data_IF_125554624812
#
_entry.id   IF_125554624812
#
_cell.length_a   1.000
_cell.length_b   1.000
_cell.length_c   1.000
_cell.angle_alpha   90.00
_cell.angle_beta   90.00
_cell.angle_gamma   90.00
#
_symmetry.space_group_name_H-M   'P 1'
#
loop_
_entity.id
_entity.type
_entity.pdbx_description
1 polymer ?
#
# COMPACT_ATOMS: atom_id res chain seq x y z
N UNK A 1 -56.58 -22.56 15.18
CA UNK A 1 -55.55 -22.88 13.61
C UNK A 1 -54.61 -21.35 12.92
N UNK A 2 -53.50 -21.62 13.57
CA UNK A 2 -52.88 -20.26 12.81
C UNK A 2 -51.50 -20.53 13.14
N UNK A 3 -50.54 -21.11 11.53
CA UNK A 3 -49.45 -21.32 11.53
C UNK A 3 -48.70 -19.84 11.63
N UNK A 4 -47.80 -19.50 12.34
CA UNK A 4 -46.96 -18.55 12.61
C UNK A 4 -46.07 -19.25 12.01
N UNK A 5 -45.16 -18.25 10.61
CA UNK A 5 -43.67 -18.53 10.60
C UNK A 5 -42.56 -17.60 11.10
N UNK A 6 -41.80 -17.95 11.69
CA UNK A 6 -40.71 -16.63 11.69
C UNK A 6 -39.53 -16.48 10.81
N UNK A 7 -40.19 -15.42 10.13
CA UNK A 7 -38.78 -14.89 9.04
C UNK A 7 -37.84 -14.20 10.14
N UNK A 8 -36.47 -14.90 10.74
CA UNK A 8 -35.88 -14.65 11.55
C UNK A 8 -34.26 -14.06 10.26
N UNK A 9 -34.42 -12.64 10.67
CA UNK A 9 -33.10 -11.86 10.65
C UNK A 9 -31.77 -12.44 9.60
N UNK A 10 -31.41 -11.97 8.46
CA UNK A 10 -30.42 -12.09 8.15
C UNK A 10 -29.89 -10.98 8.37
N UNK A 11 -28.77 -11.32 9.43
CA UNK A 11 -27.94 -10.12 9.96
C UNK A 11 -27.09 -9.98 9.24
N UNK A 12 -26.55 -8.76 9.19
CA UNK A 12 -25.44 -7.31 8.81
C UNK A 12 -24.85 -8.24 7.26
N UNK A 13 -24.89 -7.71 6.75
CA UNK A 13 -23.70 -7.59 5.39
C UNK A 13 -22.06 -7.02 6.19
N UNK A 14 -21.30 -7.83 6.21
CA UNK A 14 -19.76 -7.83 6.41
C UNK A 14 -19.36 -6.53 5.70
N UNK A 15 -19.21 -5.60 5.78
CA UNK A 15 -18.73 -4.73 5.22
C UNK A 15 -17.44 -4.80 5.37
N UNK A 16 -16.90 -5.14 3.38
CA UNK A 16 -15.50 -5.60 3.25
C UNK A 16 -14.70 -4.61 3.89
N UNK A 17 -13.54 -5.06 4.09
CA UNK A 17 -12.55 -4.40 4.82
C UNK A 17 -11.74 -4.15 3.85
N UNK A 18 -11.28 -2.89 3.21
CA UNK A 18 -10.21 -2.62 2.27
C UNK A 18 -8.97 -3.12 3.40
N UNK A 19 -8.03 -3.85 3.44
CA UNK A 19 -7.11 -3.73 3.90
C UNK A 19 -6.30 -2.78 3.22
N UNK A 20 -5.50 -1.81 3.30
CA UNK A 20 -4.52 -1.13 2.73
C UNK A 20 -3.23 -1.49 2.85
N UNK A 21 -2.82 -2.14 1.39
CA UNK A 21 -1.59 -2.70 1.54
C UNK A 21 -0.62 -1.52 1.81
N UNK A 22 0.04 -0.87 2.30
CA UNK A 22 1.18 -0.14 2.53
C UNK A 22 2.37 -0.40 1.24
N UNK A 23 1.53 -0.72 -0.02
CA UNK A 23 2.01 -0.98 -1.41
C UNK A 23 3.41 0.13 -1.34
N UNK A 24 4.37 0.68 -1.28
CA UNK A 24 5.27 1.14 -1.41
C UNK A 24 4.96 1.61 -3.11
N UNK A 25 4.29 2.41 -3.52
CA UNK A 25 3.67 3.13 -4.63
C UNK A 25 4.92 3.72 -4.86
N UNK A 26 6.21 3.35 -5.05
CA UNK A 26 7.39 3.85 -6.02
C UNK A 26 6.45 3.92 -7.42
N UNK A 27 7.19 5.23 -7.79
CA UNK A 27 5.85 5.09 -8.60
C UNK A 27 6.41 4.03 -10.24
N UNK A 28 5.42 3.24 -10.88
CA UNK A 28 5.61 3.17 -11.85
C UNK A 28 5.60 4.52 -13.75
N UNK A 29 7.11 4.84 -12.78
CA UNK A 29 7.53 5.21 -13.76
C UNK A 29 8.25 4.68 -15.26
N UNK A 30 7.25 4.23 -15.88
CA UNK A 30 7.56 3.21 -17.33
C UNK A 30 7.98 4.87 -17.78
N UNK A 31 9.34 5.35 -18.13
CA UNK A 31 10.13 5.74 -19.19
C UNK A 31 9.73 4.61 -19.82
N UNK A 32 8.25 4.90 -20.69
CA UNK A 32 8.16 4.39 -22.36
C UNK A 32 9.13 5.73 -23.15
N UNK A 33 10.44 4.52 -23.37
CA UNK A 33 11.31 5.17 -24.26
C UNK A 33 10.14 5.21 -25.85
N UNK A 34 9.87 6.37 -26.09
CA UNK A 34 9.19 7.11 -26.92
C UNK A 34 10.19 6.74 -28.38
N UNK A 35 9.79 6.43 -29.18
CA UNK A 35 10.56 5.91 -30.45
C UNK A 35 10.04 7.76 -31.04
N UNK A 36 11.56 7.90 -31.50
CA UNK A 36 11.43 9.16 -31.79
C UNK A 36 10.25 10.03 -32.18
N UNK A 37 9.85 10.81 -32.23
CA UNK A 37 8.55 11.97 -32.69
C UNK A 37 9.76 13.59 -32.37
N UNK A 38 9.48 14.09 -33.77
CA UNK A 38 10.54 15.53 -33.71
C UNK A 38 9.98 16.16 -33.04
N UNK A 39 10.40 17.67 -32.56
CA UNK A 39 10.12 18.47 -31.28
C UNK A 39 9.15 19.55 -32.35
N UNK A 40 7.56 19.09 -31.85
CA UNK A 40 6.37 19.92 -31.40
C UNK A 40 6.07 20.37 -30.46
N UNK A 41 6.49 21.85 -30.45
CA UNK A 41 6.17 22.61 -29.15
C UNK A 41 4.54 23.13 -28.75
N UNK A 42 4.40 21.68 -28.01
CA UNK A 42 2.60 21.52 -27.48
C UNK A 42 2.65 20.34 -26.71
N UNK A 43 3.33 20.71 -25.78
CA UNK A 43 3.21 19.66 -24.59
C UNK A 43 1.41 19.22 -24.83
N UNK A 44 0.82 18.51 -25.80
CA UNK A 44 -0.38 17.64 -25.03
C UNK A 44 -0.66 17.17 -23.52
N UNK A 45 -1.19 17.81 -22.73
CA UNK A 45 -2.16 17.60 -21.39
C UNK A 45 -2.32 16.40 -22.05
N UNK A 46 -2.03 14.87 -22.02
CA UNK A 46 -2.92 14.31 -22.43
C UNK A 46 -3.31 13.67 -21.10
N UNK A 47 -4.57 13.37 -20.43
CA UNK A 47 -4.65 12.22 -19.73
C UNK A 47 -5.22 11.09 -20.08
N UNK A 48 -4.13 10.18 -19.59
CA UNK A 48 -4.21 8.87 -19.75
C UNK A 48 -5.26 7.98 -18.24
N UNK A 49 -6.31 7.42 -18.72
CA UNK A 49 -7.02 6.61 -17.84
C UNK A 49 -7.40 5.28 -17.58
N UNK A 50 -7.27 4.54 -16.31
CA UNK A 50 -6.89 2.66 -16.19
C UNK A 50 -7.88 2.38 -15.46
N UNK A 51 -9.00 1.58 -15.57
CA UNK A 51 -9.80 0.97 -15.23
C UNK A 51 -9.58 -0.94 -15.09
N UNK A 52 -9.07 -1.39 -13.93
CA UNK A 52 -8.99 -2.27 -14.10
C UNK A 52 -9.55 -3.41 -12.54
N UNK A 53 -9.64 -4.77 -12.21
CA UNK A 53 -9.70 -5.26 -11.53
C UNK A 53 -8.97 -6.44 -10.96
N UNK A 54 -8.30 -6.35 -9.73
CA UNK A 54 -7.64 -7.84 -9.28
C UNK A 54 -8.03 -8.13 -8.09
N UNK A 55 -7.27 -9.80 -7.32
CA UNK A 55 -7.21 -9.89 -6.28
C UNK A 55 -6.01 -9.86 -5.51
N UNK A 56 -6.32 -9.56 -4.35
CA UNK A 56 -4.72 -9.52 -3.49
C UNK A 56 -5.03 -10.91 -2.00
N UNK A 57 -4.15 -11.45 -1.88
CA UNK A 57 -4.07 -12.02 -0.33
C UNK A 57 -3.12 -11.40 0.41
N UNK A 58 -3.13 -11.39 1.43
CA UNK A 58 -2.63 -10.88 2.33
C UNK A 58 -2.17 -11.58 3.75
N UNK A 59 -1.21 -11.57 4.50
CA UNK A 59 -1.09 -12.11 5.73
C UNK A 59 -0.76 -10.94 6.79
N UNK A 60 -1.62 -11.30 7.75
CA UNK A 60 -2.15 -10.18 8.71
C UNK A 60 -0.87 -10.68 10.01
N UNK A 61 -0.48 -9.46 10.58
CA UNK A 61 0.60 -9.61 11.55
C UNK A 61 -0.19 -10.52 12.82
N UNK A 62 -1.20 -9.89 13.17
CA UNK A 62 -2.59 -10.35 14.65
C UNK A 62 -2.46 -12.12 14.47
N UNK A 63 -2.30 -11.97 15.78
CA UNK A 63 -2.59 -13.89 16.30
C UNK A 63 -3.99 -14.29 16.07
N UNK A 64 -4.19 -15.27 15.36
CA UNK A 64 -5.30 -16.01 14.61
C UNK A 64 -6.07 -15.14 14.23
N UNK A 65 -5.38 -14.18 13.20
CA UNK A 65 -5.97 -13.77 12.00
C UNK A 65 -5.33 -14.70 10.75
N UNK A 66 -6.09 -15.18 9.70
CA UNK A 66 -5.74 -16.18 9.08
C UNK A 66 -5.40 -14.93 7.73
N UNK A 67 -5.14 -15.72 6.58
CA UNK A 67 -4.84 -14.54 5.02
C UNK A 67 -6.00 -13.94 4.65
N UNK A 68 -6.21 -12.78 4.92
CA UNK A 68 -7.18 -11.77 4.24
C UNK A 68 -6.81 -11.83 2.69
N UNK A 69 -8.25 -12.16 2.21
CA UNK A 69 -8.54 -12.22 0.24
C UNK A 69 -9.49 -11.41 -0.14
N UNK A 70 -9.29 -10.11 -1.07
CA UNK A 70 -10.11 -9.16 -0.80
C UNK A 70 -9.83 -9.03 -2.51
N UNK A 71 -10.90 -8.48 -3.22
CA UNK A 71 -10.69 -7.66 -4.48
C UNK A 71 -9.98 -6.35 -4.64
N UNK A 72 -9.10 -6.17 -5.61
CA UNK A 72 -8.33 -4.98 -5.61
C UNK A 72 -8.73 -3.69 -7.17
N UNK A 73 -9.66 -3.51 -6.70
CA UNK A 73 -10.30 -2.33 -7.94
C UNK A 73 -9.02 -1.70 -7.94
N UNK A 74 -8.80 -1.27 -9.62
CA UNK A 74 -7.76 -0.57 -10.13
C UNK A 74 -8.72 0.68 -10.59
N UNK A 75 -7.75 1.89 -10.38
CA UNK A 75 -8.25 2.99 -10.77
C UNK A 75 -7.09 3.59 -11.19
N UNK A 76 -6.32 4.06 -12.55
CA UNK A 76 -5.46 4.96 -12.70
C UNK A 76 -5.88 6.12 -13.54
N UNK A 77 -5.24 6.57 -13.18
CA UNK A 77 -5.73 8.53 -14.10
C UNK A 77 -3.48 9.25 -13.70
N UNK A 78 -3.60 9.48 -15.31
CA UNK A 78 -2.04 9.51 -15.11
C UNK A 78 -2.07 11.34 -16.02
N UNK A 79 -1.67 12.41 -15.48
CA UNK A 79 -1.18 13.29 -16.39
C UNK A 79 0.28 13.85 -15.93
N UNK A 80 0.32 14.91 -16.31
CA UNK A 80 1.31 15.94 -16.12
C UNK A 80 1.53 16.36 -14.66
N UNK A 81 0.20 16.73 -14.33
CA UNK A 81 0.24 17.03 -12.31
C UNK A 81 -0.06 16.41 -11.27
N UNK A 82 -0.94 15.28 -11.78
CA UNK A 82 -1.78 14.09 -10.88
C UNK A 82 -1.30 12.51 -11.25
N UNK A 83 -0.55 11.56 -10.31
CA UNK A 83 -0.57 10.49 -10.96
C UNK A 83 -1.71 10.06 -9.65
N UNK A 84 -3.13 9.53 -10.12
CA UNK A 84 -3.57 8.30 -9.23
C UNK A 84 -3.34 7.25 -9.74
N UNK A 85 -3.33 5.98 -8.76
CA UNK A 85 -3.15 4.83 -8.39
C UNK A 85 -3.89 4.26 -7.67
N UNK A 86 -5.05 3.11 -7.51
CA UNK A 86 -5.80 2.84 -6.95
C UNK A 86 -6.09 3.80 -5.33
N UNK A 87 -5.69 3.60 -4.15
CA UNK A 87 -5.75 4.12 -2.80
C UNK A 87 -4.80 5.47 -2.81
N UNK A 88 -4.12 5.57 -3.68
CA UNK A 88 -3.20 6.89 -3.59
C UNK A 88 -3.29 8.08 -4.96
N UNK A 89 -3.66 9.13 -4.58
CA UNK A 89 -3.09 10.49 -5.31
C UNK A 89 -1.85 10.61 -4.79
N UNK A 90 -1.17 11.12 -6.27
CA UNK A 90 0.21 12.28 -6.26
C UNK A 90 -0.01 13.29 -6.94
N UNK A 91 0.20 14.36 -6.59
CA UNK A 91 0.70 15.72 -7.10
C UNK A 91 1.64 16.10 -7.42
N UNK A 92 1.96 15.70 -8.78
CA UNK A 92 3.73 16.00 -9.16
C UNK A 92 3.84 17.58 -8.77
N UNK A 93 5.20 17.81 -8.45
CA UNK A 93 5.56 18.89 -8.37
C UNK A 93 6.66 19.19 -10.17
N UNK A 94 7.24 20.08 -10.12
CA UNK A 94 8.20 20.01 -10.70
C UNK A 94 9.68 19.56 -10.70
N UNK A 95 10.18 18.51 -11.42
CA UNK A 95 11.24 17.94 -11.74
C UNK A 95 12.42 18.82 -11.42
N UNK A 96 13.43 17.70 -11.11
CA UNK A 96 15.29 18.30 -11.28
C UNK A 96 15.52 17.68 -12.38
N UNK A 97 16.32 18.22 -13.40
CA UNK A 97 17.36 16.98 -14.17
C UNK A 97 18.51 16.97 -13.94
N UNK A 98 19.33 16.11 -13.06
CA UNK A 98 20.41 16.56 -12.38
C UNK A 98 21.43 15.65 -13.59
N UNK A 99 21.23 15.22 -14.29
CA UNK A 99 21.93 15.12 -15.96
C UNK A 99 21.38 14.26 -16.54
N UNK A 100 21.81 13.69 -17.90
CA UNK A 100 21.15 13.41 -18.82
C UNK A 100 20.15 12.03 -18.60
N UNK A 101 20.92 11.69 -17.19
CA UNK A 101 20.25 9.96 -17.12
C UNK A 101 19.89 10.03 -15.46
N UNK A 102 19.58 11.38 -14.60
CA UNK A 102 19.63 11.12 -13.63
C UNK A 102 18.33 12.32 -13.75
N UNK A 103 17.14 12.27 -13.19
CA UNK A 103 16.26 13.26 -12.40
C UNK A 103 15.86 12.67 -11.13
N UNK A 104 15.20 14.02 -10.51
CA UNK A 104 14.49 14.48 -9.23
C UNK A 104 13.11 14.76 -9.00
N UNK A 105 12.03 13.73 -8.99
CA UNK A 105 11.16 13.64 -8.92
C UNK A 105 10.46 14.41 -7.25
N UNK A 106 9.81 14.84 -7.41
CA UNK A 106 9.18 15.50 -5.97
C UNK A 106 7.58 15.25 -6.20
N UNK A 107 6.50 14.71 -4.89
CA UNK A 107 4.95 14.98 -4.96
C UNK A 107 4.85 15.43 -3.75
N UNK A 108 3.52 15.33 -3.24
CA UNK A 108 2.49 15.45 -2.51
C UNK A 108 1.80 14.61 -3.17
N UNK A 109 1.54 13.69 -1.63
CA UNK A 109 0.58 12.01 -1.85
C UNK A 109 -0.28 12.00 -0.50
N UNK A 110 -1.66 12.08 -0.85
CA UNK A 110 -2.87 11.43 -0.16
C UNK A 110 -2.85 9.95 -0.38
N UNK A 111 -2.82 9.16 0.44
CA UNK A 111 -3.14 7.71 0.73
C UNK A 111 -3.98 7.40 1.61
N UNK A 112 -5.02 6.24 1.00
CA UNK A 112 -6.05 6.16 2.33
C UNK A 112 -5.46 4.60 2.69
N UNK A 113 -5.18 4.26 3.87
CA UNK A 113 -4.88 3.01 4.53
C UNK A 113 -6.10 2.42 5.63
N UNK A 114 -6.14 1.05 5.20
CA UNK A 114 -7.25 0.30 5.42
C UNK A 114 -6.78 -0.91 6.80
N UNK A 115 -5.64 -0.49 7.07
CA UNK A 115 -4.98 -1.03 8.05
C UNK A 115 -5.81 -0.92 9.32
N UNK A 116 -5.84 -2.23 10.26
CA UNK A 116 -6.37 -2.07 11.36
C UNK A 116 -7.32 -3.17 11.84
N UNK A 117 -8.47 -3.31 13.11
CA UNK A 117 -9.33 -4.59 13.55
C UNK A 117 -10.50 -3.71 14.09
N UNK A 118 -11.13 -5.13 14.37
CA UNK A 118 -12.14 -4.87 15.10
C UNK A 118 -12.36 -6.15 16.31
N UNK A 119 -13.04 -5.92 17.33
CA UNK A 119 -12.99 -6.97 18.34
C UNK A 119 -13.41 -8.37 18.11
N UNK A 120 -14.08 -8.58 17.19
CA UNK A 120 -14.58 -9.80 16.61
C UNK A 120 -13.53 -10.58 14.93
N UNK A 121 -12.47 -9.60 15.18
CA UNK A 121 -11.63 -10.36 14.13
C UNK A 121 -10.64 -11.94 14.31
N UNK A 122 -10.66 -12.30 15.76
CA UNK A 122 -10.04 -13.17 16.34
C UNK A 122 -10.19 -13.38 17.76
N UNK A 123 -9.87 -13.85 18.33
CA UNK A 123 -10.07 -14.19 20.22
C UNK A 123 -8.97 -13.48 20.87
N UNK A 124 -7.79 -13.21 20.05
CA UNK A 124 -6.51 -12.50 21.12
C UNK A 124 -7.57 -10.86 21.05
N UNK A 125 -8.22 -10.39 19.97
CA UNK A 125 -9.05 -8.96 19.70
C UNK A 125 -9.89 -8.62 20.30
N UNK A 126 -10.86 -9.94 21.31
CA UNK A 126 -11.52 -9.50 22.11
C UNK A 126 -11.74 -8.80 23.26
N UNK A 127 -12.46 -7.67 23.07
CA UNK A 127 -12.35 -6.96 23.79
C UNK A 127 -11.35 -5.71 24.16
N UNK A 128 -11.06 -5.47 22.67
CA UNK A 128 -9.58 -4.73 22.16
C UNK A 128 -10.91 -3.19 21.61
N UNK A 129 -10.37 -1.88 21.81
CA UNK A 129 -11.20 -1.32 20.61
C UNK A 129 -10.94 -1.21 19.57
N UNK A 130 -11.66 -0.76 18.25
CA UNK A 130 -11.48 -1.00 17.13
C UNK A 130 -10.08 -0.02 16.85
N UNK A 131 -9.53 -0.49 15.95
CA UNK A 131 -8.43 0.13 15.24
C UNK A 131 -8.75 0.72 14.27
N UNK A 132 -8.57 1.71 13.50
CA UNK A 132 -9.04 2.21 11.85
C UNK A 132 -7.93 2.34 11.33
N UNK A 133 -7.95 2.16 10.05
CA UNK A 133 -7.31 2.78 9.10
C UNK A 133 -7.57 4.53 8.56
N UNK A 134 -7.29 4.79 7.78
CA UNK A 134 -7.25 6.34 7.44
C UNK A 134 -6.50 6.86 6.36
N UNK A 135 -6.60 8.31 6.07
CA UNK A 135 -6.38 8.98 5.33
C UNK A 135 -4.43 9.42 5.82
N UNK A 136 -3.38 9.12 4.80
CA UNK A 136 -2.24 9.71 5.33
C UNK A 136 -1.86 10.88 4.17
N UNK A 137 -1.50 12.08 4.40
CA UNK A 137 -0.75 12.63 3.55
C UNK A 137 0.55 13.15 3.90
N UNK A 138 1.40 13.79 2.66
CA UNK A 138 2.82 14.38 3.14
C UNK A 138 3.53 14.06 1.73
N UNK A 139 4.81 14.32 1.52
CA UNK A 139 6.03 14.68 0.43
C UNK A 139 6.54 13.33 0.23
N UNK A 140 6.97 12.88 -1.00
CA UNK A 140 7.70 11.99 -1.76
C UNK A 140 8.65 12.58 -2.51
N UNK A 141 9.78 12.08 -2.51
CA UNK A 141 10.88 12.17 -3.15
C UNK A 141 11.51 10.86 -4.13
N UNK A 142 11.59 10.67 -5.45
CA UNK A 142 12.39 9.52 -6.14
C UNK A 142 13.32 10.41 -7.11
N UNK A 143 14.58 9.64 -6.75
CA UNK A 143 15.84 10.16 -7.90
C UNK A 143 16.16 8.90 -8.66
N UNK A 144 15.51 8.51 -9.44
CA UNK A 144 15.71 7.92 -11.05
C UNK A 144 17.54 7.86 -11.69
N UNK A 145 17.84 6.83 -11.73
CA UNK A 145 19.25 6.80 -12.60
C UNK A 145 19.09 5.53 -13.59
N UNK A 146 20.34 5.72 -14.27
CA UNK A 146 20.08 3.88 -15.42
C UNK A 146 20.63 2.95 -14.61
N UNK A 147 20.62 2.44 -13.17
CA UNK A 147 20.89 1.97 -12.48
C UNK A 147 20.14 1.11 -11.02
N UNK A 148 19.43 1.87 -10.75
CA UNK A 148 18.47 1.98 -9.45
C UNK A 148 18.08 3.31 -9.20
N UNK A 149 16.47 3.09 -8.83
CA UNK A 149 16.00 4.12 -8.87
C UNK A 149 15.92 4.45 -6.98
N UNK A 150 15.53 5.34 -6.09
CA UNK A 150 15.51 5.06 -4.98
C UNK A 150 14.31 6.55 -4.99
N UNK A 151 13.46 5.77 -3.81
CA UNK A 151 12.26 6.39 -3.07
C UNK A 151 12.35 7.00 -2.04
N UNK A 152 12.25 8.32 -1.46
CA UNK A 152 11.54 8.43 0.08
C UNK A 152 10.41 9.24 -0.13
N UNK A 153 9.42 8.54 1.18
CA UNK A 153 8.19 9.27 1.26
C UNK A 153 8.31 9.62 2.73
N UNK A 154 7.38 10.58 3.20
CA UNK A 154 7.29 10.85 4.61
C UNK A 154 5.73 11.41 5.11
N UNK A 155 4.63 10.82 5.49
CA UNK A 155 3.24 10.46 5.40
C UNK A 155 3.49 10.93 7.16
N UNK A 156 2.14 11.79 7.31
CA UNK A 156 1.22 11.88 8.30
C UNK A 156 -0.10 11.47 8.52
N UNK A 157 -0.45 10.80 9.87
CA UNK A 157 -2.10 10.13 9.82
C UNK A 157 -3.08 11.75 9.62
N UNK A 158 -3.72 12.14 8.86
CA UNK A 158 -4.70 12.95 9.00
C UNK A 158 -5.99 12.85 9.48
N UNK A 159 -6.34 11.66 9.12
CA UNK A 159 -7.72 11.24 9.90
C UNK A 159 -7.38 11.21 11.41
N UNK A 160 -6.21 11.25 11.73
CA UNK A 160 -6.10 11.56 13.83
C UNK A 160 -6.71 10.28 14.33
N UNK A 161 -6.33 9.26 13.36
CA UNK A 161 -7.01 8.17 14.35
C UNK A 161 -5.70 7.59 15.06
N UNK A 162 -4.05 7.16 14.40
CA UNK A 162 -3.46 7.12 15.16
C UNK A 162 -2.41 8.39 15.66
N UNK A 163 -2.45 9.41 15.29
CA UNK A 163 -2.28 11.08 15.03
C UNK A 163 -0.76 10.84 14.98
N UNK A 164 0.08 9.66 14.08
CA UNK A 164 1.62 8.86 13.93
C UNK A 164 1.98 9.68 12.66
N UNK A 165 3.11 9.04 12.44
CA UNK A 165 4.19 9.48 11.07
C UNK A 165 4.80 7.95 10.69
N UNK A 166 4.68 8.10 8.91
CA UNK A 166 5.79 6.94 8.80
C UNK A 166 6.53 7.79 7.64
N UNK A 167 7.81 6.80 7.23
CA UNK A 167 8.58 7.19 6.80
C UNK A 167 9.12 6.20 6.36
N UNK A 168 8.93 5.84 4.63
CA UNK A 168 9.29 4.81 4.00
C UNK A 168 10.71 5.53 2.84
N UNK A 169 11.65 4.24 3.07
CA UNK A 169 12.81 4.31 1.84
C UNK A 169 12.40 3.19 0.94
N UNK A 170 13.17 3.30 -0.04
CA UNK A 170 13.49 2.09 -1.06
C UNK A 170 14.22 1.95 -2.28
N UNK A 171 14.84 1.00 -2.90
CA UNK A 171 15.48 0.91 -3.66
C UNK A 171 14.67 0.33 -4.45
N UNK A 172 14.81 0.47 -5.90
CA UNK A 172 14.38 -0.72 -6.78
C UNK A 172 14.84 -0.71 -8.41
N UNK A 173 14.80 -1.44 -9.15
CA UNK A 173 15.14 -1.70 -10.21
C UNK A 173 14.46 -2.15 -11.74
N UNK A 174 13.70 -1.90 -12.64
CA UNK A 174 13.09 -2.41 -13.75
C UNK A 174 14.11 -2.91 -14.74
N UNK A 175 13.53 -4.07 -14.99
CA UNK A 175 14.20 -4.54 -16.38
C UNK A 175 13.26 -5.01 -16.97
N UNK A 176 13.20 -4.61 -18.34
CA UNK A 176 13.20 -4.46 -19.67
C UNK A 176 13.28 -5.97 -20.37
N UNK A 177 11.97 -7.20 -20.26
CA UNK A 177 12.27 -8.66 -20.69
C UNK A 177 11.08 -8.17 -22.43
N UNK A 178 11.67 -7.76 -23.50
CA UNK A 178 10.97 -7.45 -24.37
C UNK A 178 10.08 -6.44 -24.84
N UNK A 179 9.30 -6.45 -25.14
CA UNK A 179 8.47 -5.43 -25.65
C UNK A 179 7.09 -5.43 -24.60
N UNK A 180 6.87 -6.54 -23.95
CA UNK A 180 5.62 -7.04 -23.39
C UNK A 180 5.99 -7.72 -21.94
N UNK A 181 7.08 -7.21 -21.04
CA UNK A 181 7.07 -7.87 -19.80
C UNK A 181 8.04 -6.70 -19.25
N UNK A 182 7.68 -6.33 -17.98
CA UNK A 182 8.68 -5.50 -17.11
C UNK A 182 8.42 -6.15 -15.82
N UNK A 183 10.01 -5.92 -15.28
CA UNK A 183 9.82 -6.76 -13.80
C UNK A 183 10.92 -5.95 -13.16
N UNK A 184 10.20 -5.81 -11.99
CA UNK A 184 11.08 -4.48 -10.96
C UNK A 184 11.20 -5.28 -9.28
N UNK A 185 11.96 -5.41 -8.94
CA UNK A 185 12.26 -6.16 -7.57
C UNK A 185 13.03 -5.27 -7.08
N UNK A 186 12.75 -4.96 -6.00
CA UNK A 186 12.30 -3.98 -4.85
C UNK A 186 12.76 -4.43 -3.59
N UNK A 187 13.52 -3.61 -2.81
CA UNK A 187 13.78 -3.71 -1.48
C UNK A 187 13.26 -1.74 -0.68
N UNK A 188 13.23 -2.08 0.85
CA UNK A 188 12.74 -1.18 1.14
C UNK A 188 12.39 -1.09 2.85
N UNK A 189 12.56 0.02 3.17
CA UNK A 189 12.35 -0.24 4.93
C UNK A 189 11.34 0.76 5.31
N UNK A 190 10.21 0.44 6.14
CA UNK A 190 9.12 1.59 6.28
C UNK A 190 9.57 1.85 8.12
N UNK A 191 9.68 2.86 8.93
CA UNK A 191 9.90 3.49 9.70
C UNK A 191 8.62 4.21 10.43
N UNK A 192 8.01 3.15 11.23
CA UNK A 192 6.77 4.42 11.80
C UNK A 192 6.99 4.80 13.75
N UNK A 193 6.48 6.00 13.93
CA UNK A 193 6.59 6.54 15.22
C UNK A 193 6.01 5.89 16.03
N UNK A 194 6.28 5.96 17.38
CA UNK A 194 5.77 5.15 18.41
C UNK A 194 3.83 5.56 18.57
N UNK A 195 3.60 6.04 18.03
CA UNK A 195 2.01 6.89 18.17
C UNK A 195 1.29 5.86 17.02
N UNK A 196 1.66 5.49 15.74
CA UNK A 196 1.57 4.27 14.96
C UNK A 196 1.82 3.48 15.72
N UNK A 197 2.61 2.82 16.20
CA UNK A 197 2.97 1.28 16.56
C UNK A 197 1.73 1.22 18.11
N UNK A 198 1.88 2.12 18.70
CA UNK A 198 0.87 2.01 20.01
C UNK A 198 -0.40 1.87 19.87
N UNK A 199 -0.53 2.76 18.71
CA UNK A 199 -2.34 2.53 17.84
C UNK A 199 -2.89 1.12 17.54
N UNK A 200 -1.91 0.63 16.88
CA UNK A 200 -2.43 -0.81 16.33
C UNK A 200 -1.63 -2.08 17.07
N UNK A 201 -0.64 -1.63 17.72
CA UNK A 201 0.04 -2.92 18.24
C UNK A 201 -0.08 -2.84 19.85
N UNK A 202 -0.17 -1.55 20.51
CA UNK A 202 -0.50 -1.18 22.04
C UNK A 202 -1.74 -1.84 22.49
N UNK A 203 -1.68 -2.31 23.63
CA UNK A 203 -2.65 -2.85 24.51
C UNK A 203 -2.97 -2.38 26.05
N UNK A 204 -4.04 -1.41 25.51
CA UNK A 204 -3.91 -0.18 27.28
C UNK A 204 -4.43 -1.15 28.21
N UNK A 205 -4.70 -0.16 29.14
CA UNK A 205 -4.75 -0.56 30.37
C UNK A 205 -6.50 -1.47 30.67
N UNK A 206 -7.40 -0.59 30.19
CA UNK A 206 -8.60 -0.86 30.14
C UNK A 206 -8.92 -2.32 29.07
N UNK A 207 -7.69 -2.69 28.29
CA UNK A 207 -7.83 -3.96 27.24
C UNK A 207 -7.05 -5.00 27.95
N UNK A 208 -6.53 -5.08 28.49
CA UNK A 208 -5.57 -6.06 29.36
C UNK A 208 -6.50 -7.26 30.06
N UNK A 209 -5.74 -8.34 29.42
CA UNK A 209 -6.15 -9.88 29.79
C UNK A 209 -5.32 -10.78 30.48
N UNK A 210 -5.83 -11.83 31.60
CA UNK A 210 -4.43 -12.77 31.36
C UNK A 210 -3.41 -13.28 30.48
N UNK A 211 -3.97 -13.50 29.45
CA UNK A 211 -3.35 -13.94 27.88
C UNK A 211 -2.71 -12.61 26.84
N UNK A 212 -3.43 -11.68 27.37
CA UNK A 212 -3.06 -10.20 26.97
C UNK A 212 -2.28 -9.29 27.48
N UNK A 213 -1.01 -8.78 28.11
CA UNK A 213 -0.63 -8.03 28.85
C UNK A 213 -0.62 -6.93 28.30
N UNK A 214 -0.84 -5.79 29.10
CA UNK A 214 -0.36 -4.52 28.77
C UNK A 214 0.87 -4.01 27.72
N UNK A 215 1.09 -3.65 26.82
CA UNK A 215 2.01 -3.12 25.73
C UNK A 215 1.49 -1.81 25.27
N UNK A 216 3.16 -0.82 25.71
CA UNK A 216 3.01 0.41 24.96
C UNK A 216 3.96 0.27 24.07
N UNK A 217 3.61 0.75 22.65
CA UNK A 217 4.48 0.40 20.77
C UNK A 217 6.08 1.72 21.55
N UNK A 218 6.86 1.03 20.81
CA UNK A 218 8.13 2.17 20.64
C UNK A 218 7.97 2.42 18.81
N UNK A 219 8.69 2.94 18.82
CA UNK A 219 9.02 3.16 17.19
C UNK A 219 9.68 2.21 16.67
N UNK A 220 9.58 1.71 15.41
CA UNK A 220 9.72 0.66 14.79
C UNK A 220 10.15 0.89 13.19
N UNK A 221 11.15 -0.28 12.72
CA UNK A 221 11.26 -0.11 11.19
C UNK A 221 11.09 -1.41 10.86
N UNK A 222 10.08 -1.50 9.77
CA UNK A 222 10.32 -3.04 9.30
C UNK A 222 11.17 -2.85 7.75
N UNK A 223 11.37 -4.19 7.59
CA UNK A 223 12.28 -4.25 6.35
C UNK A 223 11.17 -5.17 5.60
N UNK A 224 11.17 -4.51 4.34
CA UNK A 224 10.47 -5.21 3.12
C UNK A 224 11.24 -5.83 1.70
N UNK A 225 10.97 -6.59 1.18
CA UNK A 225 11.57 -7.02 0.01
C UNK A 225 10.23 -7.69 -0.66
N UNK A 226 10.67 -7.67 -2.31
CA UNK A 226 9.52 -7.72 -3.48
C UNK A 226 10.02 -7.54 -4.61
N UNK A 227 9.34 -8.65 -5.79
CA UNK A 227 9.26 -8.29 -6.77
C UNK A 227 7.70 -7.80 -7.46
N UNK A 228 7.71 -6.84 -8.77
CA UNK A 228 6.35 -6.54 -9.57
C UNK A 228 6.65 -7.01 -10.90
N UNK A 229 5.44 -7.47 -11.05
CA UNK A 229 5.68 -7.73 -12.99
C UNK A 229 4.26 -7.18 -13.32
N UNK A 230 4.39 -6.29 -14.44
CA UNK A 230 3.55 -6.13 -15.90
C UNK A 230 3.85 -6.75 -16.79
N UNK A 231 2.98 -7.44 -17.38
CA UNK A 231 2.89 -7.93 -18.36
C UNK A 231 1.50 -6.98 -19.24
N UNK A 232 2.26 -6.14 -20.84
CA UNK A 232 1.72 -5.74 -21.63
C UNK A 232 1.11 -6.71 -22.56
N UNK A 233 -0.01 -6.83 -23.15
CA UNK A 233 -0.12 -7.58 -24.41
C UNK A 233 -0.09 -6.88 -25.33
N UNK A 234 -0.80 -5.44 -25.11
CA UNK A 234 -0.62 -3.97 -25.93
C UNK A 234 -0.53 -3.12 -24.93
N UNK A 235 -1.23 -1.36 -25.66
CA UNK A 235 -0.66 -0.34 -25.29
C UNK A 235 -1.98 -0.04 -24.44
N UNK A 236 -2.94 -0.71 -24.53
CA UNK A 236 -4.41 -0.90 -23.54
C UNK A 236 -4.37 -1.93 -22.36
N UNK A 237 -3.73 -3.21 -22.97
CA UNK A 237 -4.27 -4.38 -21.54
C UNK A 237 -3.13 -4.50 -21.18
N UNK A 238 -3.06 -4.55 -19.61
CA UNK A 238 -1.99 -5.48 -18.83
C UNK A 238 -2.19 -5.81 -17.63
N UNK A 239 -1.54 -6.91 -17.52
CA UNK A 239 -1.75 -7.66 -16.31
C UNK A 239 -0.39 -7.52 -15.43
N UNK A 240 -1.04 -6.80 -14.14
CA UNK A 240 0.01 -6.92 -12.71
C UNK A 240 -0.30 -7.96 -11.94
N UNK A 241 1.22 -7.71 -11.16
CA UNK A 241 1.22 -8.89 -10.66
C UNK A 241 2.61 -8.75 -9.36
N UNK A 242 2.54 -9.03 -8.04
CA UNK A 242 3.64 -9.16 -7.26
C UNK A 242 3.91 -10.16 -6.48
N UNK A 243 4.59 -9.78 -5.16
CA UNK A 243 4.62 -10.69 -3.85
C UNK A 243 5.98 -9.85 -3.08
N UNK A 244 5.57 -10.06 -2.24
CA UNK A 244 6.27 -8.92 -1.00
C UNK A 244 6.17 -9.89 0.03
N UNK A 245 7.92 -9.64 0.58
CA UNK A 245 7.58 -10.24 2.09
C UNK A 245 8.31 -8.69 2.83
N UNK A 246 7.37 -8.78 4.19
CA UNK A 246 8.15 -7.63 5.06
C UNK A 246 8.54 -8.54 6.49
N UNK A 247 9.55 -8.27 7.47
CA UNK A 247 10.39 -8.51 8.06
C UNK A 247 9.45 -7.33 8.85
N UNK A 248 8.76 -7.73 10.16
CA UNK A 248 8.81 -6.95 11.72
C UNK A 248 10.03 -6.89 12.30
N UNK A 249 9.75 -5.60 12.70
CA UNK A 249 10.36 -5.43 13.95
C UNK A 249 10.07 -6.12 15.10
N UNK A 250 11.08 -5.56 16.26
CA UNK A 250 11.10 -6.12 17.45
C UNK A 250 9.85 -5.77 18.10
N UNK A 251 9.83 -4.12 18.00
CA UNK A 251 8.76 -3.65 18.75
C UNK A 251 7.56 -3.68 18.73
N UNK A 252 6.74 -4.72 17.29
CA UNK A 252 5.90 -4.85 16.87
C UNK A 252 5.83 -6.25 17.06
N UNK A 253 6.39 -7.31 17.08
CA UNK A 253 6.48 -8.68 17.39
C UNK A 253 6.15 -8.97 18.76
N UNK A 254 7.14 -7.90 19.58
CA UNK A 254 6.85 -8.51 21.38
C UNK A 254 5.28 -8.09 21.71
N UNK A 255 4.81 -7.09 20.33
CA UNK A 255 3.10 -7.02 21.01
C UNK A 255 2.46 -8.42 21.34
N UNK A 256 1.93 -8.52 22.58
CA UNK A 256 0.62 -9.91 22.75
C UNK A 256 -0.18 -10.20 21.63
N UNK A 257 -0.13 -9.13 20.71
CA UNK A 257 -1.54 -9.17 19.99
C UNK A 257 -0.43 -10.06 18.35
N UNK A 258 0.59 -10.08 18.53
CA UNK A 258 1.10 -10.64 17.22
C UNK A 258 1.72 -11.71 17.30
N UNK A 259 1.54 -12.36 16.68
CA UNK A 259 2.00 -13.71 16.74
C UNK A 259 3.24 -14.13 15.26
N UNK A 260 3.72 -13.54 13.99
CA UNK A 260 4.22 -13.28 13.32
C UNK A 260 5.48 -12.66 13.28
N UNK A 261 6.45 -12.89 13.03
CA UNK A 261 8.17 -12.38 12.59
C UNK A 261 7.79 -11.96 11.26
N UNK A 262 7.05 -12.02 10.41
CA UNK A 262 7.03 -11.59 9.02
C UNK A 262 5.83 -11.84 8.35
N UNK A 263 5.37 -10.65 7.81
CA UNK A 263 4.01 -10.81 6.87
C UNK A 263 4.33 -10.68 5.55
N UNK A 264 3.35 -11.23 4.44
CA UNK A 264 3.91 -11.21 3.11
C UNK A 264 2.11 -11.20 2.29
N UNK A 265 2.09 -10.63 1.44
CA UNK A 265 1.42 -10.55 0.43
C UNK A 265 1.25 -10.64 -1.22
N UNK A 266 0.45 -10.94 -1.72
CA UNK A 266 0.51 -11.57 -3.15
C UNK A 266 -0.55 -10.52 -4.12
N UNK A 267 -0.27 -10.29 -5.21
CA UNK A 267 -1.43 -10.02 -5.94
C UNK A 267 -1.33 -10.30 -7.37
N UNK A 268 -2.62 -10.28 -8.61
CA UNK A 268 -2.79 -10.30 -9.37
C UNK A 268 -4.25 -9.06 -9.62
N UNK A 269 -3.66 -8.44 -11.36
CA UNK A 269 -4.31 -7.32 -11.52
C UNK A 269 -4.44 -7.74 -12.85
N UNK A 270 -6.09 -7.38 -13.20
CA UNK A 270 -6.01 -6.91 -14.91
C UNK A 270 -6.38 -5.03 -15.06
N UNK A 271 -5.85 -4.84 -15.92
CA UNK A 271 -5.64 -3.16 -16.56
C UNK A 271 -6.35 -2.87 -17.51
N UNK A 272 -7.22 -2.38 -18.00
CA UNK A 272 -7.28 -1.17 -19.40
C UNK A 272 -6.79 -0.24 -19.31
N UNK A 273 -6.79 0.55 -20.14
CA UNK A 273 -6.02 2.05 -20.50
C UNK A 273 -6.70 2.19 -21.63
N UNK A 274 -7.71 3.66 -21.46
CA UNK A 274 -7.85 3.98 -22.71
C UNK A 274 -7.20 5.01 -23.82
#
# INVERSE_FOLDING_TARGET
MSLISPLDSISSASVSRMAAVSVLAVGLCTSATALAQEPNDAESSTTTWGLGLGVMSEQEPYAGIGRDNQPLPLLEVENRYIHLFGPEIEFKLPSLDISDSQELDFGIVVQYDGSGYEEGDADILDGMSERKGGFWAGAKMEWSSDFVDFGAEWLADVSGNSKGQLINVGLERTWDFGEHFLLTPHVGASWQDAKTIDYYFGVRDDEVRFDRPAYAGESATNIEAGVRGVYMFDKHHSVLMGVEVTRLADEIKDSPLVDRSTTNSVYLGYLYRF
#
